data_IF_569582136579
#
_entry.id   IF_569582136579
#
_cell.length_a   1.000
_cell.length_b   1.000
_cell.length_c   1.000
_cell.angle_alpha   90.00
_cell.angle_beta   90.00
_cell.angle_gamma   90.00
#
_symmetry.space_group_name_H-M   'P 1'
#
loop_
_entity.id
_entity.type
_entity.pdbx_description
1 polymer ?
#
# COMPACT_ATOMS: atom_id res chain seq x y z
N UNK A 1 14.33 -12.52 -2.68
CA UNK A 1 12.97 -13.09 -2.39
C UNK A 1 11.74 -12.10 -2.31
N UNK A 2 11.01 -12.66 -3.07
CA UNK A 2 9.40 -11.80 -3.30
C UNK A 2 8.70 -12.17 -2.49
N UNK A 3 9.11 -11.90 -1.18
CA UNK A 3 8.26 -11.77 -0.31
C UNK A 3 6.50 -11.58 -0.26
N UNK A 4 5.91 -12.80 -1.35
CA UNK A 4 5.19 -12.82 -1.65
C UNK A 4 4.02 -12.27 -2.85
N UNK A 5 4.79 -11.31 -3.29
CA UNK A 5 4.72 -10.55 -4.53
C UNK A 5 4.84 -11.20 -6.09
N UNK A 6 4.33 -10.76 -6.89
CA UNK A 6 4.16 -11.54 -8.22
C UNK A 6 5.89 -11.58 -8.69
N UNK A 7 6.78 -11.77 -10.04
CA UNK A 7 7.74 -11.74 -10.57
C UNK A 7 7.81 -10.53 -11.49
N UNK A 8 5.89 -10.16 -12.07
CA UNK A 8 6.15 -8.94 -12.93
C UNK A 8 4.96 -8.36 -12.48
N UNK A 9 5.05 -6.55 -12.69
CA UNK A 9 3.57 -6.15 -13.01
C UNK A 9 3.67 -5.47 -14.13
N UNK A 10 2.44 -5.20 -14.66
CA UNK A 10 1.84 -4.55 -15.50
C UNK A 10 1.18 -2.71 -15.25
N UNK A 11 1.22 -2.48 -13.71
CA UNK A 11 1.08 -1.40 -13.69
C UNK A 11 1.62 -0.63 -12.59
N UNK A 12 2.43 0.36 -12.10
CA UNK A 12 3.30 0.97 -11.19
C UNK A 12 2.30 2.14 -10.25
N UNK A 13 1.60 1.92 -9.18
CA UNK A 13 1.16 3.03 -9.07
C UNK A 13 2.34 3.98 -8.49
N UNK A 14 2.47 5.48 -8.56
CA UNK A 14 3.53 6.22 -7.74
C UNK A 14 2.85 7.41 -7.36
N UNK A 15 3.89 7.75 -6.58
CA UNK A 15 3.71 9.04 -5.37
C UNK A 15 4.96 10.00 -5.22
N UNK A 16 5.37 11.34 -5.48
CA UNK A 16 6.59 11.58 -5.51
C UNK A 16 6.61 13.53 -4.96
N UNK A 17 7.28 13.81 -4.48
CA UNK A 17 7.38 14.77 -3.41
C UNK A 17 8.80 15.35 -4.36
N UNK A 18 8.73 15.90 -5.22
CA UNK A 18 9.76 16.82 -5.75
C UNK A 18 9.59 18.49 -5.85
N UNK A 19 10.81 19.33 -5.93
CA UNK A 19 10.78 20.48 -5.67
C UNK A 19 9.81 21.05 -7.10
N UNK A 20 9.46 22.16 -7.10
CA UNK A 20 8.65 22.52 -8.37
C UNK A 20 9.34 22.59 -9.40
N UNK A 21 10.32 23.37 -9.30
CA UNK A 21 11.56 23.56 -10.25
C UNK A 21 11.83 22.57 -11.17
N UNK A 22 12.02 21.22 -10.72
CA UNK A 22 12.38 19.69 -11.44
C UNK A 22 10.94 19.25 -11.66
N UNK A 23 9.54 19.16 -10.85
CA UNK A 23 8.65 18.48 -11.34
C UNK A 23 8.63 18.79 -12.85
N UNK A 24 8.51 19.09 -13.81
CA UNK A 24 8.16 19.28 -15.49
C UNK A 24 9.09 18.23 -15.90
N UNK A 25 10.46 18.47 -15.24
CA UNK A 25 11.47 17.37 -16.02
C UNK A 25 11.07 16.14 -15.16
N UNK A 26 10.82 16.05 -14.21
CA UNK A 26 10.45 14.61 -13.23
C UNK A 26 9.08 13.86 -13.63
N UNK A 27 8.34 14.18 -14.61
CA UNK A 27 7.08 13.56 -14.98
C UNK A 27 7.28 13.34 -16.56
N UNK A 28 8.22 14.25 -17.03
CA UNK A 28 8.48 13.63 -18.37
C UNK A 28 9.39 12.53 -18.24
N UNK A 29 10.16 12.42 -17.37
CA UNK A 29 11.37 11.18 -17.10
C UNK A 29 9.86 10.00 -17.12
N UNK A 30 9.52 10.06 -15.87
CA UNK A 30 8.37 8.82 -15.64
C UNK A 30 7.79 8.57 -16.91
N UNK A 31 7.74 9.56 -18.06
CA UNK A 31 6.30 9.36 -19.22
C UNK A 31 7.40 8.15 -19.98
N UNK A 32 8.50 8.90 -20.48
CA UNK A 32 9.99 8.03 -21.32
C UNK A 32 9.95 6.77 -20.80
N UNK A 33 10.11 6.50 -19.26
CA UNK A 33 10.30 5.50 -18.87
C UNK A 33 9.32 4.03 -18.99
N UNK A 34 7.90 4.81 -18.74
CA UNK A 34 6.50 4.37 -18.95
C UNK A 34 6.56 3.39 -20.24
N UNK A 35 6.75 4.61 -21.28
CA UNK A 35 7.12 3.54 -23.22
C UNK A 35 7.75 3.14 -23.13
N UNK A 36 9.17 3.28 -22.51
CA UNK A 36 10.11 1.83 -22.68
C UNK A 36 9.89 0.58 -22.14
N UNK A 37 9.45 0.54 -21.08
CA UNK A 37 9.34 -0.55 -20.29
C UNK A 37 7.78 -1.29 -20.40
N UNK A 38 7.33 -0.53 -21.34
CA UNK A 38 5.70 -1.23 -22.01
C UNK A 38 4.91 -0.94 -20.58
N UNK A 39 4.80 -0.34 -19.59
CA UNK A 39 4.13 -0.73 -17.97
C UNK A 39 3.43 0.71 -18.25
N UNK A 40 2.30 0.66 -17.00
CA UNK A 40 1.31 1.62 -17.04
C UNK A 40 1.80 2.24 -15.72
N UNK A 41 1.82 3.40 -15.54
CA UNK A 41 1.95 4.73 -14.26
C UNK A 41 1.12 5.55 -14.12
N UNK A 42 0.53 5.24 -12.75
CA UNK A 42 -0.37 6.01 -12.31
C UNK A 42 0.06 6.57 -11.39
N UNK A 43 -0.63 8.16 -11.39
CA UNK A 43 -0.21 8.91 -9.85
C UNK A 43 -1.32 8.63 -8.98
N UNK A 44 -0.76 7.87 -7.94
CA UNK A 44 -1.85 7.49 -6.81
C UNK A 44 -0.85 6.89 -6.23
N UNK A 45 -1.29 6.82 -4.75
CA UNK A 45 -1.11 6.41 -3.37
C UNK A 45 -1.79 5.66 -2.24
N UNK A 46 -1.59 4.72 -1.92
CA UNK A 46 -2.30 3.95 -0.32
C UNK A 46 -3.20 5.63 0.62
N UNK A 47 -2.64 6.48 0.43
CA UNK A 47 -3.24 7.87 1.25
C UNK A 47 -4.21 8.03 0.14
N UNK A 48 -4.58 7.63 -0.77
CA UNK A 48 -5.15 8.45 -1.56
C UNK A 48 -6.71 7.82 -1.38
N UNK A 49 -6.65 6.63 -0.80
CA UNK A 49 -7.67 5.64 -0.72
C UNK A 49 -8.54 5.61 1.02
N UNK A 50 -7.02 5.28 1.68
CA UNK A 50 -7.28 5.19 3.25
C UNK A 50 -6.44 6.27 3.81
N UNK A 51 -6.64 7.04 5.01
CA UNK A 51 -6.00 7.48 6.04
C UNK A 51 -4.76 6.80 6.32
N UNK A 52 -3.51 7.05 6.32
CA UNK A 52 -2.32 6.47 6.58
C UNK A 52 -1.88 6.30 8.58
N UNK A 53 -1.83 5.78 8.87
CA UNK A 53 -1.57 5.52 10.21
C UNK A 53 -0.77 5.80 10.74
N UNK A 54 -0.82 6.38 11.90
CA UNK A 54 0.91 7.14 12.36
C UNK A 54 1.96 6.27 12.52
N UNK A 55 3.23 7.56 12.14
CA UNK A 55 4.71 6.66 11.77
C UNK A 55 4.56 5.57 10.80
N UNK A 56 3.81 5.82 9.84
CA UNK A 56 4.05 4.88 7.84
C UNK A 56 5.09 5.16 7.82
N UNK A 57 5.59 6.51 7.50
CA UNK A 57 7.10 6.81 7.09
C UNK A 57 8.45 6.08 7.91
N UNK A 58 8.04 6.12 8.91
CA UNK A 58 9.40 5.61 9.60
C UNK A 58 9.20 3.62 9.70
N UNK A 59 8.04 3.08 9.09
CA UNK A 59 8.08 2.18 9.05
C UNK A 59 8.42 1.74 7.34
N UNK A 60 8.69 2.54 6.70
CA UNK A 60 9.52 1.69 5.05
C UNK A 60 10.56 0.99 5.64
N UNK A 61 10.82 -0.44 5.12
CA UNK A 61 11.61 -1.17 5.00
C UNK A 61 12.42 -0.90 3.92
N UNK A 62 13.96 -0.58 3.93
CA UNK A 62 14.96 -0.65 3.02
C UNK A 62 15.17 -2.05 2.21
N UNK A 63 15.20 -1.40 1.21
CA UNK A 63 15.37 -2.88 -0.09
C UNK A 63 16.96 -2.60 -0.74
N UNK A 64 17.47 -1.57 -1.08
CA UNK A 64 18.78 -1.78 -1.41
C UNK A 64 18.95 -0.35 -1.74
N UNK A 65 20.27 -0.04 -2.30
CA UNK A 65 20.48 1.10 -3.29
C UNK A 65 21.02 0.33 -4.72
N UNK A 66 20.46 1.64 -5.81
CA UNK A 66 20.17 0.91 -7.32
C UNK A 66 21.18 2.27 -7.92
N UNK A 67 22.67 2.76 -8.03
CA UNK A 67 22.31 3.56 -8.63
C UNK A 67 22.91 4.95 -7.15
N UNK A 68 21.84 6.00 -8.10
CA UNK A 68 21.53 7.05 -6.06
C UNK A 68 19.75 7.07 -6.02
N UNK A 69 19.51 5.71 -6.24
CA UNK A 69 18.07 5.63 -5.61
C UNK A 69 18.25 4.38 -4.53
N UNK A 70 17.64 5.24 -3.50
CA UNK A 70 17.36 3.74 -2.17
C UNK A 70 15.88 3.41 -2.51
N UNK A 71 16.08 2.34 -2.25
CA UNK A 71 14.16 1.58 -2.70
C UNK A 71 14.25 1.00 -0.99
N UNK A 72 12.76 1.41 -1.02
CA UNK A 72 12.18 0.94 0.09
C UNK A 72 10.50 0.19 0.09
N UNK A 73 10.09 -0.80 1.05
CA UNK A 73 9.02 -1.19 0.89
C UNK A 73 8.24 -0.12 1.41
N UNK A 74 7.09 0.23 1.31
CA UNK A 74 6.20 0.85 1.59
C UNK A 74 5.75 0.55 2.95
N UNK A 75 5.23 1.03 3.69
CA UNK A 75 4.82 0.50 5.15
C UNK A 75 3.59 -0.96 4.82
N UNK A 76 4.25 -2.07 5.23
CA UNK A 76 3.28 -3.58 5.08
C UNK A 76 1.98 -3.00 5.63
N UNK A 77 1.64 -2.33 6.79
CA UNK A 77 0.59 -1.43 7.53
C UNK A 77 -0.34 -1.03 6.92
N UNK A 78 0.03 -0.39 6.15
CA UNK A 78 -0.73 0.80 5.41
C UNK A 78 -0.91 0.05 4.42
N UNK A 79 0.05 -0.54 3.39
CA UNK A 79 -0.39 -1.81 2.18
C UNK A 79 -1.80 -2.38 2.57
N UNK A 80 -1.65 -3.18 3.48
CA UNK A 80 -2.20 -4.12 4.08
C UNK A 80 -3.71 -3.89 3.97
N UNK A 81 -3.96 -2.56 5.01
CA UNK A 81 -5.00 -1.72 5.51
C UNK A 81 -5.83 -1.04 3.86
N UNK A 82 -5.45 -0.56 3.26
CA UNK A 82 -5.53 -0.60 1.50
C UNK A 82 -6.18 -1.63 0.77
N UNK A 83 -5.33 -2.81 1.16
CA UNK A 83 -5.58 -4.37 0.65
C UNK A 83 -7.42 -4.71 1.26
N UNK A 84 -7.44 -4.58 2.32
CA UNK A 84 -8.37 -4.66 3.62
C UNK A 84 -9.74 -3.73 2.90
N UNK A 85 -9.45 -2.54 2.39
CA UNK A 85 -10.39 -1.71 2.12
C UNK A 85 -11.05 -1.75 0.93
N UNK A 86 -10.16 -1.76 -0.16
CA UNK A 86 -10.49 -2.55 -1.40
C UNK A 86 -11.65 -3.95 -1.10
N UNK A 87 -10.63 -4.70 -0.14
CA UNK A 87 -11.68 -5.98 -0.15
C UNK A 87 -11.84 -7.11 -0.72
N UNK A 88 -11.39 -7.19 -2.12
CA UNK A 88 -11.51 -8.40 -2.99
C UNK A 88 -11.09 -9.56 -2.50
N UNK A 89 -10.89 -10.86 -2.84
CA UNK A 89 -10.58 -12.26 -2.51
C UNK A 89 -8.86 -12.10 -2.44
N UNK A 90 -8.63 -12.07 -3.55
CA UNK A 90 -7.38 -11.63 -3.86
C UNK A 90 -6.31 -10.58 -2.37
N UNK A 91 -6.82 -9.21 -2.31
CA UNK A 91 -6.81 -8.44 -1.52
C UNK A 91 -6.57 -9.00 -0.38
N UNK A 92 -7.71 -9.97 0.25
CA UNK A 92 -7.41 -10.77 1.60
C UNK A 92 -6.21 -11.44 1.43
N UNK A 93 -6.31 -12.61 0.87
CA UNK A 93 -5.48 -13.46 0.41
C UNK A 93 -3.48 -13.21 0.51
N UNK A 94 -3.29 -11.87 -0.26
CA UNK A 94 -2.52 -10.61 0.20
C UNK A 94 -1.92 -10.56 1.48
N UNK A 95 -2.74 -10.05 2.24
CA UNK A 95 -2.71 -9.67 3.38
C UNK A 95 -2.66 -11.12 4.21
N UNK A 96 -3.52 -11.74 4.10
CA UNK A 96 -3.21 -13.16 4.88
C UNK A 96 -1.74 -13.63 4.57
N UNK A 97 -0.82 -13.61 3.34
CA UNK A 97 0.51 -14.05 2.92
C UNK A 97 1.24 -13.15 3.72
N UNK A 98 1.01 -11.58 3.64
CA UNK A 98 1.96 -11.21 4.70
C UNK A 98 1.42 -11.04 6.19
N UNK A 99 0.66 -11.70 6.88
CA UNK A 99 0.89 -12.09 8.10
C UNK A 99 1.20 -13.63 8.32
N UNK A 100 1.39 -14.13 7.70
CA UNK A 100 1.58 -15.26 7.62
C UNK A 100 3.56 -15.96 7.58
N UNK A 101 3.89 -14.62 6.75
CA UNK A 101 5.22 -14.47 6.57
C UNK A 101 5.84 -13.59 7.72
N UNK A 102 5.28 -13.21 8.63
CA UNK A 102 5.47 -12.17 9.82
C UNK A 102 5.60 -11.13 9.27
N UNK A 103 5.81 -10.48 8.28
CA UNK A 103 5.71 -8.99 7.97
C UNK A 103 4.70 -7.99 8.54
N UNK A 104 3.63 -8.32 8.99
CA UNK A 104 2.82 -7.63 10.06
C UNK A 104 2.13 -9.09 10.99
N UNK A 105 2.15 -8.18 12.31
CA UNK A 105 2.13 -8.89 13.13
C UNK A 105 -0.23 -8.34 13.35
N UNK A 106 -0.67 -9.09 13.60
CA UNK A 106 -2.13 -9.36 13.97
C UNK A 106 -2.79 -8.20 14.96
N UNK A 107 -2.14 -8.50 16.05
CA UNK A 107 -2.47 -7.38 17.10
C UNK A 107 -2.23 -6.20 16.82
N UNK A 108 -1.12 -5.44 15.61
CA UNK A 108 -0.97 -4.22 15.55
C UNK A 108 -1.45 -4.04 14.14
N UNK A 109 -2.09 -4.61 13.41
CA UNK A 109 -3.06 -4.26 12.22
C UNK A 109 -4.43 -4.08 12.69
N UNK A 110 -5.02 -4.55 14.05
CA UNK A 110 -5.56 -3.94 14.68
C UNK A 110 -5.93 -2.47 15.50
N UNK A 111 -4.78 -2.41 15.86
CA UNK A 111 -4.44 -1.49 16.11
C UNK A 111 -4.48 -0.05 15.49
N UNK A 112 -3.77 -0.34 13.86
CA UNK A 112 -3.20 0.60 13.14
C UNK A 112 -5.15 0.67 12.69
N UNK A 113 -5.96 -0.53 12.63
CA UNK A 113 -7.42 -0.20 11.67
C UNK A 113 -8.05 0.59 12.58
N UNK A 114 -7.86 0.62 13.98
CA UNK A 114 -8.83 1.43 14.56
C UNK A 114 -8.43 2.79 14.81
N UNK A 115 -7.52 2.74 14.38
CA UNK A 115 -6.46 4.53 14.54
C UNK A 115 -7.40 4.97 13.30
N UNK A 116 -7.27 4.24 12.03
CA UNK A 116 -7.62 4.94 10.87
C UNK A 116 -9.23 4.77 10.64
N UNK A 117 -10.01 3.76 10.99
CA UNK A 117 -11.45 3.79 10.62
C UNK A 117 -12.08 5.23 10.87
N UNK A 118 -11.99 5.71 12.28
CA UNK A 118 -13.01 6.78 12.39
C UNK A 118 -12.90 8.13 11.32
N UNK A 119 -11.45 8.07 10.59
CA UNK A 119 -10.72 8.64 10.07
C UNK A 119 -11.09 8.57 8.53
N UNK A 120 -11.60 7.71 8.30
CA UNK A 120 -11.93 7.04 6.91
C UNK A 120 -13.49 7.83 6.76
N UNK A 121 -14.32 8.14 7.53
CA UNK A 121 -15.24 8.52 6.93
C UNK A 121 -14.82 10.18 6.98
N UNK A 122 -14.13 10.98 7.21
CA UNK A 122 -13.97 11.77 7.32
C UNK A 122 -13.13 12.36 5.83
N UNK A 123 -11.91 11.61 5.98
CA UNK A 123 -10.56 11.94 4.72
C UNK A 123 -10.49 10.58 3.79
N UNK A 124 -11.23 10.31 3.73
CA UNK A 124 -11.43 9.02 2.20
C UNK A 124 -13.13 9.46 1.18
N UNK A 125 -13.00 9.72 0.09
CA UNK A 125 -13.97 9.73 -0.94
C UNK A 125 -14.36 8.87 -1.38
N UNK A 126 -13.32 7.30 -1.26
CA UNK A 126 -13.22 6.47 -1.54
C UNK A 126 -13.91 5.23 -1.59
N UNK A 127 -13.49 4.86 -0.06
CA UNK A 127 -14.08 3.99 0.45
C UNK A 127 -15.28 3.99 1.85
N UNK A 128 -16.00 3.53 1.73
CA UNK A 128 -17.32 2.95 2.90
C UNK A 128 -16.51 2.35 4.06
N UNK A 129 -16.65 3.36 5.44
CA UNK A 129 -16.17 3.01 6.61
C UNK A 129 -16.78 1.20 7.07
N UNK A 130 -18.11 1.13 6.46
CA UNK A 130 -18.58 -0.05 6.87
C UNK A 130 -18.56 -0.99 6.08
N UNK A 131 -18.17 -1.12 5.07
CA UNK A 131 -17.32 -1.68 4.17
C UNK A 131 -16.27 -2.43 4.39
N UNK A 132 -15.04 -1.11 4.73
CA UNK A 132 -13.84 -1.55 5.69
C UNK A 132 -13.75 -2.26 6.59
N UNK A 133 -14.87 -1.88 8.01
CA UNK A 133 -15.09 -2.65 8.54
C UNK A 133 -15.66 -4.41 8.07
N UNK A 134 -16.57 -4.31 7.94
CA UNK A 134 -17.18 -5.77 6.71
C UNK A 134 -15.60 -6.58 6.26
N UNK A 135 -14.82 -5.92 5.61
CA UNK A 135 -13.74 -6.39 4.99
C UNK A 135 -12.45 -7.24 6.47
N UNK A 136 -12.69 -6.37 7.16
CA UNK A 136 -11.54 -6.56 8.36
C UNK A 136 -11.93 -7.51 9.08
N UNK A 137 -13.64 -7.76 9.31
CA UNK A 137 -13.94 -8.67 10.04
C UNK A 137 -14.02 -10.30 9.49
N UNK A 138 -13.94 -10.01 8.32
CA UNK A 138 -13.60 -11.24 6.88
C UNK A 138 -12.18 -11.96 7.17
N UNK A 139 -11.25 -11.12 6.97
CA UNK A 139 -9.74 -11.22 7.14
C UNK A 139 -9.74 -11.95 8.69
N UNK A 140 -10.29 -11.12 9.94
CA UNK A 140 -10.42 -11.83 10.99
C UNK A 140 -10.93 -13.34 11.07
N UNK A 141 -11.76 -13.90 10.57
CA UNK A 141 -12.27 -14.77 10.32
C UNK A 141 -11.51 -16.05 9.51
N UNK A 142 -10.94 -15.40 8.73
CA UNK A 142 -9.86 -16.35 8.15
C UNK A 142 -8.81 -16.54 8.07
N UNK A 143 -8.39 -15.40 9.35
CA UNK A 143 -6.67 -15.48 9.89
C UNK A 143 -7.29 -16.77 11.31
N UNK A 144 -8.26 -16.92 11.65
CA UNK A 144 -8.64 -17.49 13.18
C UNK A 144 -8.95 -19.18 12.30
N UNK A 145 -8.89 -19.32 11.24
CA UNK A 145 -9.39 -20.73 10.63
C UNK A 145 -8.24 -21.04 10.75
N UNK A 146 -7.00 -21.08 10.39
CA UNK A 146 -5.83 -21.32 10.02
C UNK A 146 -4.64 -21.53 11.00
#
# INVERSE_FOLDING_TARGET
>A
MWEGFREQSLDVDVSFEVDDADHGKFVQTIRELKDELIINVEEVSPADFIPLPSGARDRAVFIGRYGSLDIFHFDFYSTALSKIARGTQEDLDDVLTLMRAGRIEHNRLEKYFAEIKPRVASESLKQDPQEFERNFQTLRQLWARN
#
